data_IF_530594358279
#
_entry.id   IF_530594358279
#
_cell.length_a   1.000
_cell.length_b   1.000
_cell.length_c   1.000
_cell.angle_alpha   90.00
_cell.angle_beta   90.00
_cell.angle_gamma   90.00
#
_symmetry.space_group_name_H-M   'P 1'
#
loop_
_entity.id
_entity.type
_entity.pdbx_description
1 polymer ?
#
# COMPACT_ATOMS: atom_id res chain seq x y z
N UNK A 1 12.36 -16.96 30.13
CA UNK A 1 12.07 -17.82 29.32
C UNK A 1 12.51 -16.68 28.04
N UNK A 2 13.55 -17.53 27.43
CA UNK A 2 14.43 -16.53 26.10
C UNK A 2 13.62 -16.97 25.30
N UNK A 3 13.45 -15.35 24.43
CA UNK A 3 12.83 -15.33 23.14
C UNK A 3 13.97 -15.66 22.33
N UNK A 4 13.96 -16.84 21.64
CA UNK A 4 14.93 -17.48 20.26
C UNK A 4 14.95 -15.90 19.19
N UNK A 5 16.16 -15.85 19.35
CA UNK A 5 16.65 -14.97 17.98
C UNK A 5 16.56 -15.55 16.81
N UNK A 6 15.74 -16.27 16.17
CA UNK A 6 15.77 -16.80 14.71
C UNK A 6 16.35 -15.06 14.03
N UNK A 7 17.70 -15.82 13.51
CA UNK A 7 18.29 -14.69 12.71
C UNK A 7 17.43 -14.85 11.34
N UNK A 8 16.98 -13.93 10.81
CA UNK A 8 16.12 -13.52 9.46
C UNK A 8 16.97 -13.55 9.07
N UNK A 9 17.60 -14.80 8.01
CA UNK A 9 18.00 -14.77 6.55
C UNK A 9 16.99 -14.74 5.84
N UNK A 10 17.24 -13.31 4.77
CA UNK A 10 15.90 -12.56 3.85
C UNK A 10 16.46 -13.72 3.00
N UNK A 11 15.92 -14.68 2.05
CA UNK A 11 16.46 -14.93 1.25
C UNK A 11 16.37 -14.06 -0.32
N UNK A 12 18.04 -14.06 -0.70
CA UNK A 12 18.13 -13.41 -1.91
C UNK A 12 17.28 -12.73 -2.95
N UNK A 13 16.29 -14.08 -3.43
CA UNK A 13 15.44 -14.39 -4.20
C UNK A 13 13.92 -14.60 -4.16
N UNK A 14 13.48 -14.48 -4.86
CA UNK A 14 11.76 -14.49 -5.16
C UNK A 14 12.20 -16.45 -5.53
N UNK A 15 11.20 -17.28 -4.33
CA UNK A 15 11.03 -19.11 -4.56
C UNK A 15 10.63 -19.08 -5.79
N UNK A 16 11.03 -20.26 -6.34
CA UNK A 16 10.60 -20.71 -7.69
C UNK A 16 9.74 -21.50 -8.28
N UNK A 17 9.52 -21.81 -6.38
CA UNK A 17 8.53 -22.92 -6.15
C UNK A 17 7.96 -22.82 -4.58
N UNK A 18 6.14 -22.62 -4.47
CA UNK A 18 5.67 -22.32 -3.22
C UNK A 18 5.11 -23.83 -3.24
N UNK A 19 4.57 -23.56 -2.18
CA UNK A 19 3.01 -24.63 -1.48
C UNK A 19 2.10 -23.95 -1.71
N UNK A 20 1.73 -22.76 -1.57
CA UNK A 20 0.79 -21.96 -1.17
C UNK A 20 0.82 -20.66 -1.98
N UNK A 21 -0.02 -19.98 -2.93
CA UNK A 21 -0.02 -18.54 -3.28
C UNK A 21 0.51 -17.55 -2.60
N UNK A 22 0.05 -17.37 -1.33
CA UNK A 22 0.55 -16.23 -0.54
C UNK A 22 1.93 -16.19 -0.01
N UNK A 23 2.56 -17.92 -0.33
CA UNK A 23 3.86 -17.77 -0.25
C UNK A 23 4.88 -16.83 -1.33
N UNK A 24 4.10 -16.25 -2.04
CA UNK A 24 4.71 -15.75 -3.20
C UNK A 24 4.66 -14.27 -2.67
N UNK A 25 4.23 -13.79 -1.89
CA UNK A 25 4.25 -12.32 -1.04
C UNK A 25 5.52 -11.83 -0.98
N UNK A 26 5.87 -10.75 -1.13
CA UNK A 26 7.09 -9.97 -0.93
C UNK A 26 8.25 -10.56 -2.06
N UNK A 27 9.70 -10.14 -1.92
CA UNK A 27 10.84 -10.14 -2.34
C UNK A 27 10.39 -9.56 -3.96
N UNK A 28 9.62 -8.30 -3.79
CA UNK A 28 8.91 -7.75 -4.85
C UNK A 28 10.26 -6.87 -5.68
N UNK A 29 10.55 -6.96 -7.13
CA UNK A 29 11.29 -6.68 -7.43
C UNK A 29 11.65 -4.74 -7.90
N UNK A 30 12.88 -4.45 -7.84
CA UNK A 30 13.19 -3.13 -8.18
C UNK A 30 13.41 -2.51 -9.34
N UNK A 31 13.09 -1.70 -10.17
CA UNK A 31 13.02 -1.25 -11.09
C UNK A 31 13.69 0.37 -11.58
N UNK A 32 14.35 0.84 -12.31
CA UNK A 32 14.85 1.86 -12.83
C UNK A 32 14.34 2.78 -13.41
N UNK A 33 13.87 3.94 -13.35
CA UNK A 33 13.12 5.06 -14.11
C UNK A 33 14.36 5.33 -15.21
N UNK A 34 13.74 5.67 -16.34
CA UNK A 34 14.73 5.98 -17.16
C UNK A 34 14.63 7.20 -18.26
N UNK A 35 13.32 7.37 -18.34
CA UNK A 35 12.96 8.35 -19.09
C UNK A 35 12.48 9.46 -18.37
N UNK A 36 11.30 9.43 -17.59
CA UNK A 36 10.86 10.63 -16.90
C UNK A 36 11.78 11.38 -15.96
N UNK A 37 12.74 11.05 -14.98
CA UNK A 37 13.67 11.50 -14.38
C UNK A 37 14.50 12.43 -15.29
N UNK A 38 14.32 13.61 -15.02
CA UNK A 38 14.80 15.23 -15.60
C UNK A 38 16.70 14.66 -15.49
N UNK A 39 17.19 15.46 -16.34
CA UNK A 39 18.78 15.26 -16.46
C UNK A 39 19.42 15.96 -15.14
N UNK A 40 20.39 15.02 -14.50
CA UNK A 40 20.93 15.77 -13.37
C UNK A 40 20.73 15.73 -12.40
N UNK A 41 19.37 15.33 -12.20
CA UNK A 41 18.39 14.92 -10.86
C UNK A 41 19.29 12.91 -10.30
N UNK A 42 19.05 12.71 -9.24
CA UNK A 42 19.48 11.50 -8.31
C UNK A 42 18.63 10.30 -9.70
N UNK A 43 19.69 9.01 -9.31
CA UNK A 43 18.72 7.83 -10.22
C UNK A 43 16.92 7.35 -8.84
N UNK A 44 16.51 7.01 -9.82
CA UNK A 44 15.25 6.53 -9.05
C UNK A 44 14.64 5.32 -9.41
N UNK A 45 14.68 4.84 -8.65
CA UNK A 45 13.78 3.16 -8.21
C UNK A 45 12.56 2.98 -7.49
N UNK A 46 11.92 2.01 -8.52
CA UNK A 46 10.58 2.09 -8.14
C UNK A 46 10.34 0.33 -7.39
N UNK A 47 10.49 0.60 -5.99
CA UNK A 47 9.53 -0.69 -5.75
C UNK A 47 8.34 -1.59 -5.85
N UNK A 48 8.09 -2.35 -7.04
CA UNK A 48 7.03 -2.86 -7.51
C UNK A 48 6.55 -3.60 -7.07
N UNK A 49 5.47 -3.11 -5.42
CA UNK A 49 4.49 -3.93 -5.39
C UNK A 49 3.60 -4.46 -6.07
N UNK A 50 3.11 -3.77 -6.94
CA UNK A 50 2.32 -4.25 -7.97
C UNK A 50 2.26 -6.09 -8.31
N UNK A 51 4.05 -6.25 -7.92
CA UNK A 51 4.15 -7.87 -8.22
C UNK A 51 3.76 -8.77 -7.11
N UNK A 52 3.63 -8.30 -5.91
CA UNK A 52 2.37 -9.11 -5.17
C UNK A 52 1.70 -9.87 -5.78
N UNK A 53 1.29 -11.20 -5.84
CA UNK A 53 0.15 -12.14 -6.56
C UNK A 53 -1.48 -11.74 -6.05
N UNK A 54 -1.44 -10.84 -5.59
CA UNK A 54 -2.63 -9.54 -5.19
C UNK A 54 -3.09 -8.37 -5.92
N UNK A 55 -1.73 -8.34 -6.43
CA UNK A 55 -1.43 -7.43 -7.37
C UNK A 55 -1.11 -5.87 -6.67
N UNK A 56 -0.80 -5.98 -5.38
CA UNK A 56 -0.65 -4.63 -4.59
C UNK A 56 0.39 -4.71 -2.98
N UNK A 57 0.87 -3.65 -2.42
CA UNK A 57 1.75 -3.48 -1.24
C UNK A 57 0.67 -4.07 -0.18
N UNK A 58 -0.92 -4.34 -0.04
CA UNK A 58 -1.76 -4.57 1.02
C UNK A 58 -1.85 -6.00 0.67
N UNK A 59 -0.96 -6.90 -0.39
CA UNK A 59 -1.12 -8.45 0.12
C UNK A 59 -0.11 -8.35 1.30
N UNK A 60 1.01 -7.57 1.43
CA UNK A 60 2.05 -7.97 2.96
C UNK A 60 1.04 -7.86 4.01
N UNK A 61 0.34 -6.74 4.24
CA UNK A 61 -0.29 -6.47 5.76
C UNK A 61 -1.12 -7.69 6.08
N UNK A 62 -2.31 -7.70 4.51
CA UNK A 62 -3.32 -8.83 4.60
C UNK A 62 -2.94 -10.30 4.88
N UNK A 63 -1.10 -10.66 4.82
CA UNK A 63 -0.93 -11.96 5.34
C UNK A 63 -0.25 -12.07 6.38
N UNK A 64 0.37 -10.87 6.99
CA UNK A 64 1.03 -10.56 8.31
C UNK A 64 -0.69 -10.49 9.31
N UNK A 65 -1.19 -9.77 9.08
CA UNK A 65 -2.16 -9.69 10.11
C UNK A 65 -2.96 -11.16 10.15
N UNK A 66 -3.44 -11.34 9.43
CA UNK A 66 -3.88 -12.76 9.34
C UNK A 66 -2.93 -13.90 10.65
N UNK A 67 -1.83 -13.77 9.78
CA UNK A 67 -0.60 -14.91 10.39
C UNK A 67 -0.45 -14.10 12.20
N UNK A 68 -0.35 -13.19 12.44
CA UNK A 68 -0.28 -12.57 14.20
C UNK A 68 -1.80 -12.58 14.60
N UNK A 69 -2.84 -12.69 14.15
CA UNK A 69 -3.95 -12.87 14.87
C UNK A 69 -4.50 -14.71 14.92
N UNK A 70 -3.63 -15.61 13.92
CA UNK A 70 -3.70 -16.75 14.13
C UNK A 70 -3.07 -17.48 15.48
N UNK A 71 -1.60 -16.33 15.45
CA UNK A 71 -0.39 -16.73 16.41
C UNK A 71 -0.40 -16.52 17.97
N UNK A 72 -1.66 -15.39 17.29
CA UNK A 72 -2.27 -14.76 19.24
C UNK A 72 -2.83 -15.70 19.70
N UNK A 73 -4.21 -16.60 18.89
CA UNK A 73 -5.57 -16.93 18.98
C UNK A 73 -6.28 -16.63 18.86
N UNK A 74 -6.60 -14.99 18.39
CA UNK A 74 -7.55 -14.20 18.48
C UNK A 74 -8.51 -14.83 17.32
N UNK A 75 -7.75 -15.51 15.83
CA UNK A 75 -8.65 -15.74 14.79
C UNK A 75 -8.51 -17.45 14.95
N UNK A 76 -9.78 -18.27 16.01
CA UNK A 76 -9.26 -19.59 15.83
C UNK A 76 -10.29 -20.00 14.96
N UNK A 77 -10.45 -21.61 14.54
CA UNK A 77 -11.15 -22.34 13.91
C UNK A 77 -12.71 -21.77 13.63
N UNK A 78 -13.75 -22.00 12.54
CA UNK A 78 -15.02 -21.13 12.54
C UNK A 78 -14.73 -20.04 12.74
N UNK A 79 -13.70 -18.92 13.28
CA UNK A 79 -14.09 -17.40 12.68
C UNK A 79 -14.09 -17.14 11.43
N UNK A 80 -15.19 -15.89 11.35
CA UNK A 80 -14.98 -15.03 9.70
C UNK A 80 -14.09 -13.84 9.95
N UNK A 81 -13.25 -13.76 8.88
CA UNK A 81 -12.83 -12.28 8.91
C UNK A 81 -13.80 -11.38 8.31
N UNK A 82 -13.41 -10.23 9.16
CA UNK A 82 -13.90 -8.61 8.64
C UNK A 82 -13.37 -7.46 8.39
N UNK A 83 -13.80 -6.95 7.67
CA UNK A 83 -12.83 -5.41 7.42
C UNK A 83 -13.66 -4.34 6.30
N UNK A 84 -13.55 -3.43 7.63
CA UNK A 84 -14.27 -2.05 6.35
C UNK A 84 -13.13 -0.97 5.38
N UNK A 85 -13.34 -2.11 4.03
CA UNK A 85 -12.97 -1.53 3.16
C UNK A 85 -13.20 -1.69 1.67
N UNK A 86 -12.68 -1.00 0.73
CA UNK A 86 -13.08 -0.62 -0.52
C UNK A 86 -11.71 -0.89 -1.42
N UNK A 87 -10.98 -1.01 -1.02
CA UNK A 87 -9.37 -0.58 -1.84
C UNK A 87 -8.43 -2.53 -1.96
N UNK A 88 -7.74 -2.25 -2.14
CA UNK A 88 -6.65 -2.98 -2.00
C UNK A 88 -6.14 -4.03 -1.18
N UNK A 89 -6.63 -3.81 0.31
CA UNK A 89 -6.50 -4.19 1.77
C UNK A 89 -7.39 -5.32 1.40
N UNK A 90 -9.19 -5.19 0.77
CA UNK A 90 -10.01 -5.96 0.80
C UNK A 90 -9.21 -6.97 0.01
N UNK A 91 -9.37 -6.58 -1.35
CA UNK A 91 -8.46 -7.46 -2.51
C UNK A 91 -7.32 -8.53 -1.10
N UNK A 92 -6.61 -8.00 -1.02
CA UNK A 92 -5.14 -9.25 -0.42
C UNK A 92 -5.96 -9.99 0.85
N UNK A 93 -7.33 -9.51 1.71
CA UNK A 93 -7.54 -9.69 2.35
C UNK A 93 -8.47 -11.31 1.89
N UNK A 94 -9.19 -10.85 0.81
CA UNK A 94 -9.53 -11.70 0.04
C UNK A 94 -9.10 -13.14 -0.64
N UNK A 95 -7.74 -12.55 -1.35
CA UNK A 95 -6.43 -13.39 -1.79
C UNK A 95 -6.45 -14.26 -0.48
N UNK A 96 -5.77 -13.77 0.28
CA UNK A 96 -5.23 -14.46 1.71
C UNK A 96 -6.53 -15.76 2.05
N UNK A 97 -7.19 -15.09 2.54
CA UNK A 97 -8.85 -15.65 3.05
C UNK A 97 -8.94 -17.25 2.40
N UNK A 98 -9.21 -16.93 0.94
CA UNK A 98 -9.36 -17.81 0.06
C UNK A 98 -8.18 -18.75 -0.06
N UNK A 99 -7.03 -18.50 0.13
CA UNK A 99 -5.89 -19.53 0.13
C UNK A 99 -5.78 -20.24 1.46
N UNK A 100 -6.10 -20.03 2.74
CA UNK A 100 -6.70 -20.22 3.95
C UNK A 100 -7.59 -20.78 4.16
N UNK A 101 -8.63 -20.78 3.43
CA UNK A 101 -10.05 -21.19 3.77
C UNK A 101 -10.60 -20.90 4.63
N UNK A 102 -10.47 -19.28 4.95
CA UNK A 102 -11.50 -18.39 6.18
C UNK A 102 -12.25 -18.06 5.25
N UNK A 103 -13.34 -17.55 5.83
CA UNK A 103 -14.52 -17.23 5.40
C UNK A 103 -14.34 -15.74 5.37
N UNK A 104 -14.45 -14.64 4.78
CA UNK A 104 -14.28 -13.07 4.39
C UNK A 104 -15.82 -12.03 4.43
N UNK A 105 -16.13 -11.23 5.21
CA UNK A 105 -17.02 -10.12 4.83
C UNK A 105 -16.14 -8.80 4.92
N UNK A 106 -16.78 -8.33 3.33
CA UNK A 106 -16.13 -7.05 3.27
C UNK A 106 -16.76 -5.80 3.19
N UNK A 107 -16.98 -4.55 4.13
CA UNK A 107 -18.04 -3.54 4.34
C UNK A 107 -17.12 -2.43 3.34
N UNK A 108 -18.34 -1.90 2.38
CA UNK A 108 -18.25 -1.21 1.49
C UNK A 108 -18.74 -0.06 0.90
N UNK A 109 -18.83 0.67 0.95
CA UNK A 109 -20.03 2.41 0.02
C UNK A 109 -20.54 1.60 -1.36
N UNK A 110 -21.92 1.48 -1.77
CA UNK A 110 -22.36 1.04 -2.74
C UNK A 110 -21.91 1.53 -4.05
N UNK A 111 -21.29 2.96 -3.87
CA UNK A 111 -20.38 3.78 -4.70
C UNK A 111 -18.99 2.77 -5.85
N UNK A 112 -18.45 1.61 -5.28
CA UNK A 112 -17.48 1.12 -5.45
C UNK A 112 -18.07 0.20 -6.90
N UNK A 113 -16.76 0.46 -7.70
CA UNK A 113 -16.70 -0.36 -9.16
C UNK A 113 -17.42 -1.78 -8.99
N UNK A 114 -17.77 -1.42 -9.76
CA UNK A 114 -18.70 -3.31 -10.45
C UNK A 114 -17.32 -4.00 -10.52
N UNK A 115 -15.73 -3.77 -11.15
CA UNK A 115 -14.93 -4.56 -11.48
C UNK A 115 -14.55 -4.91 -10.36
N UNK A 116 -14.31 -3.72 -8.87
CA UNK A 116 -13.72 -4.33 -7.63
C UNK A 116 -14.66 -5.24 -7.28
N UNK A 117 -15.49 -5.09 -7.43
CA UNK A 117 -16.69 -5.92 -6.56
C UNK A 117 -16.73 -7.51 -7.06
N UNK A 118 -16.70 -7.52 -8.22
CA UNK A 118 -16.51 -8.95 -9.07
C UNK A 118 -15.27 -9.39 -8.67
N UNK A 119 -14.00 -9.07 -8.61
CA UNK A 119 -12.76 -9.19 -8.19
C UNK A 119 -12.95 -9.82 -6.80
N UNK A 120 -13.73 -9.10 -5.92
CA UNK A 120 -13.43 -9.58 -4.46
C UNK A 120 -14.82 -10.91 -4.09
N UNK A 121 -15.48 -10.85 -4.82
CA UNK A 121 -16.57 -11.87 -5.36
C UNK A 121 -16.10 -13.17 -5.99
N UNK A 122 -15.38 -12.98 -6.97
CA UNK A 122 -14.44 -14.26 -6.89
C UNK A 122 -12.99 -14.79 -6.28
N UNK A 123 -12.57 -14.61 -5.77
CA UNK A 123 -12.08 -14.48 -4.57
C UNK A 123 -12.85 -15.04 -2.75
N UNK A 124 -13.95 -15.41 -3.57
CA UNK A 124 -15.31 -15.56 -2.38
C UNK A 124 -15.88 -15.01 -1.46
N UNK A 125 -15.45 -13.88 -1.46
CA UNK A 125 -16.01 -12.70 -0.23
C UNK A 125 -16.97 -12.24 -0.02
N UNK A 126 -17.74 -12.13 0.53
CA UNK A 126 -18.71 -12.02 1.09
C UNK A 126 -18.94 -10.22 1.60
N UNK A 127 -20.06 -9.62 -0.04
CA UNK A 127 -19.83 -8.35 0.22
C UNK A 127 -20.97 -7.57 0.79
N UNK A 128 -21.10 -6.55 2.03
CA UNK A 128 -21.67 -5.87 2.64
C UNK A 128 -22.11 -4.33 2.06
N UNK A 129 -22.57 -3.67 1.18
CA UNK A 129 -22.81 -2.09 0.95
C UNK A 129 -23.40 -1.33 1.71
N UNK A 130 -22.69 -0.13 2.23
CA UNK A 130 -23.09 0.77 2.74
C UNK A 130 -23.59 1.95 2.02
N UNK A 131 -24.12 3.09 2.26
CA UNK A 131 -24.85 3.71 1.41
C UNK A 131 -23.76 5.41 1.09
N UNK A 132 -23.68 5.18 -0.17
CA UNK A 132 -22.54 6.05 -0.63
C UNK A 132 -22.12 7.44 0.11
N UNK A 133 -23.12 8.17 0.55
CA UNK A 133 -22.81 9.23 1.12
C UNK A 133 -22.22 9.56 2.41
N UNK A 134 -22.28 8.12 3.25
CA UNK A 134 -21.77 7.62 4.38
C UNK A 134 -20.19 7.69 4.39
N UNK A 135 -19.40 7.26 3.12
CA UNK A 135 -18.34 6.90 2.67
C UNK A 135 -17.66 5.70 3.54
N UNK A 136 -16.26 6.08 3.59
CA UNK A 136 -15.94 4.61 4.39
C UNK A 136 -16.05 4.66 5.81
N UNK A 137 -16.54 6.08 6.35
CA UNK A 137 -16.57 5.75 8.11
C UNK A 137 -17.91 5.17 8.17
N UNK A 138 -19.33 4.96 7.16
CA UNK A 138 -20.13 4.30 7.48
C UNK A 138 -20.28 3.32 7.08
N UNK A 139 -18.91 2.37 6.27
CA UNK A 139 -18.56 0.98 5.98
C UNK A 139 -17.82 0.64 7.82
N UNK A 140 -16.82 1.50 7.86
CA UNK A 140 -16.56 1.22 9.50
C UNK A 140 -17.63 1.26 10.88
N UNK A 141 -18.18 1.80 10.66
CA UNK A 141 -19.51 1.77 11.75
C UNK A 141 -20.49 0.29 11.40
N UNK A 142 -20.95 0.03 10.16
CA UNK A 142 -21.37 -1.50 9.99
C UNK A 142 -20.44 -2.12 9.74
N UNK A 143 -19.11 -2.38 10.18
CA UNK A 143 -18.49 -3.41 10.25
C UNK A 143 -18.13 -4.24 11.94
N UNK A 144 -18.27 -2.69 12.65
CA UNK A 144 -18.28 -3.11 14.37
C UNK A 144 -19.39 -3.21 14.39
N UNK A 145 -20.63 -2.48 13.95
CA UNK A 145 -21.89 -3.30 14.44
C UNK A 145 -22.04 -4.69 14.01
N UNK A 146 -21.62 -5.25 12.89
CA UNK A 146 -21.43 -6.96 12.59
C UNK A 146 -20.66 -7.57 13.51
N UNK A 147 -19.79 -6.52 13.73
CA UNK A 147 -18.44 -7.74 14.96
C UNK A 147 -18.98 -7.60 15.90
N UNK A 148 -19.75 -6.77 16.73
CA UNK A 148 -20.54 -7.14 17.91
C UNK A 148 -22.05 -7.58 18.13
N UNK A 149 -22.35 -8.06 16.92
CA UNK A 149 -23.58 -8.76 16.70
C UNK A 149 -23.19 -10.15 16.65
N UNK A 150 -21.76 -10.51 15.97
CA UNK A 150 -21.66 -12.06 15.85
C UNK A 150 -20.06 -12.35 16.27
N UNK A 151 -20.00 -12.85 17.29
CA UNK A 151 -18.99 -13.25 17.66
C UNK A 151 -17.93 -13.79 17.31
N UNK A 152 -18.08 -14.39 16.21
CA UNK A 152 -17.62 -15.45 14.39
C UNK A 152 -16.87 -14.30 14.32
N UNK A 153 -17.37 -13.45 14.04
CA UNK A 153 -16.47 -12.21 13.19
C UNK A 153 -15.03 -11.51 14.04
N UNK A 154 -14.10 -11.79 13.19
CA UNK A 154 -12.14 -11.40 13.44
C UNK A 154 -12.81 -10.01 13.01
N UNK A 155 -12.65 -8.90 13.32
CA UNK A 155 -12.52 -7.74 12.92
C UNK A 155 -10.72 -7.57 12.86
N UNK A 156 -9.99 -7.09 11.35
CA UNK A 156 -9.07 -7.13 11.26
C UNK A 156 -8.31 -5.74 11.63
N UNK A 157 -8.93 -4.43 11.09
CA UNK A 157 -8.82 -3.07 11.84
C UNK A 157 -7.27 -2.48 11.31
N UNK A 158 -7.40 -2.76 9.88
CA UNK A 158 -5.68 -2.00 8.94
C UNK A 158 -5.29 -0.89 9.41
N UNK A 159 -5.92 -0.04 10.22
CA UNK A 159 -5.52 1.33 10.63
C UNK A 159 -5.15 1.26 12.19
N UNK A 160 -5.48 0.14 13.43
CA UNK A 160 -4.60 -0.11 14.14
C UNK A 160 -4.33 -1.31 14.93
N UNK A 161 -3.94 -2.12 13.61
CA UNK A 161 -3.11 -3.48 13.71
C UNK A 161 -2.13 -3.08 13.62
N UNK A 162 -0.95 -3.08 14.69
CA UNK A 162 0.50 -3.24 14.75
C UNK A 162 1.02 -4.45 13.71
N UNK A 163 0.61 -5.48 13.63
CA UNK A 163 0.82 -6.38 12.34
C UNK A 163 1.34 -5.25 10.94
N UNK A 164 0.29 -4.95 10.71
CA UNK A 164 0.84 -3.58 9.67
C UNK A 164 2.33 -2.96 9.50
N UNK A 165 2.32 -2.17 9.82
CA UNK A 165 4.00 -1.85 10.09
C UNK A 165 4.82 -2.82 10.15
N UNK A 166 4.59 -3.95 11.25
CA UNK A 166 5.42 -4.76 11.29
C UNK A 166 6.15 -5.15 9.83
N UNK A 167 5.01 -5.97 9.37
CA UNK A 167 5.37 -6.48 7.67
C UNK A 167 6.58 -5.86 7.49
N UNK A 168 6.33 -4.58 7.48
CA UNK A 168 7.41 -3.62 5.99
C UNK A 168 8.40 -3.11 7.17
N UNK A 169 8.50 -4.05 8.63
CA UNK A 169 9.89 -3.50 9.15
C UNK A 169 10.81 -5.12 8.58
N UNK A 170 10.33 -6.35 8.90
CA UNK A 170 10.81 -7.55 8.65
C UNK A 170 10.76 -8.08 7.41
N UNK A 171 10.00 -7.22 6.16
CA UNK A 171 10.39 -7.39 4.98
C UNK A 171 10.90 -6.22 3.49
N UNK A 172 9.74 -5.57 3.46
CA UNK A 172 9.88 -4.17 2.65
C UNK A 172 10.97 -3.89 2.69
N UNK A 173 11.47 -3.16 4.06
CA UNK A 173 12.87 -2.19 4.56
C UNK A 173 13.83 -3.56 4.16
N UNK A 174 14.06 -4.71 4.32
CA UNK A 174 15.20 -5.56 4.16
C UNK A 174 15.34 -5.55 2.69
N UNK A 175 14.08 -6.03 2.11
CA UNK A 175 14.31 -6.29 0.55
C UNK A 175 15.09 -4.79 0.11
N UNK A 176 14.80 -3.52 0.40
CA UNK A 176 15.00 -1.72 -0.34
C UNK A 176 16.53 -2.11 0.19
N UNK A 177 16.71 -2.50 1.62
CA UNK A 177 18.19 -2.24 2.03
C UNK A 177 19.41 -3.16 1.10
N UNK A 178 18.77 -4.08 0.65
CA UNK A 178 19.49 -5.35 0.15
C UNK A 178 19.76 -4.73 -1.62
N UNK A 179 18.75 -4.50 -1.93
CA UNK A 179 18.30 -4.12 -3.69
C UNK A 179 18.91 -2.99 -4.38
N UNK A 180 18.90 -1.96 -2.89
CA UNK A 180 19.11 -0.46 -3.42
C UNK A 180 20.23 -0.19 -2.42
N UNK A 181 21.60 -0.92 -2.10
CA UNK A 181 21.98 -0.51 -1.06
C UNK A 181 22.93 1.12 -0.77
N UNK A 182 23.06 1.77 -2.06
CA UNK A 182 23.82 2.85 -2.22
C UNK A 182 22.45 3.96 -1.99
N UNK A 183 20.96 3.44 -1.53
CA UNK A 183 19.73 5.07 -0.82
C UNK A 183 20.11 5.60 -0.28
N UNK A 184 19.77 7.18 -0.90
CA UNK A 184 20.03 8.12 0.19
C UNK A 184 18.52 8.82 0.25
N UNK A 185 17.72 8.23 -0.39
CA UNK A 185 16.19 8.68 0.27
C UNK A 185 15.18 7.54 -0.40
N UNK A 186 14.08 7.82 0.51
CA UNK A 186 12.55 6.98 0.31
C UNK A 186 11.40 7.77 0.41
N UNK A 187 11.01 7.22 -0.37
CA UNK A 187 9.34 8.04 -0.99
C UNK A 187 7.97 7.19 -0.91
N UNK A 188 7.10 7.16 0.13
CA UNK A 188 6.18 6.36 0.15
C UNK A 188 4.58 7.48 0.48
N UNK A 189 3.81 6.77 0.07
CA UNK A 189 2.04 7.73 0.41
C UNK A 189 1.98 7.25 1.58
N UNK A 190 0.58 7.62 2.27
CA UNK A 190 0.45 7.35 3.60
C UNK A 190 -0.96 7.36 3.39
N UNK A 191 -1.56 6.01 3.27
CA UNK A 191 -2.90 5.68 3.67
C UNK A 191 -2.96 4.85 5.29
N UNK A 192 -2.73 3.83 5.35
CA UNK A 192 -2.46 3.22 6.40
C UNK A 192 -1.66 3.99 7.61
N UNK A 193 -0.31 4.46 6.52
CA UNK A 193 0.64 4.74 7.07
C UNK A 193 1.95 3.17 8.25
N UNK A 194 1.52 2.12 7.40
CA UNK A 194 2.24 0.92 7.86
C UNK A 194 3.33 1.14 6.88
N UNK A 195 3.22 0.95 5.48
CA UNK A 195 4.53 1.19 4.75
C UNK A 195 5.73 1.80 5.32
N UNK A 196 5.25 3.77 5.69
CA UNK A 196 6.24 4.39 5.77
C UNK A 196 6.86 4.33 6.85
N UNK A 197 5.97 3.68 8.11
CA UNK A 197 6.39 3.81 8.99
C UNK A 197 7.18 2.62 9.60
N UNK A 198 7.16 1.34 9.10
CA UNK A 198 8.06 0.46 9.13
C UNK A 198 9.39 0.48 8.49
N UNK A 199 9.17 0.97 7.16
CA UNK A 199 10.64 1.22 6.14
C UNK A 199 10.76 2.56 7.16
N UNK A 200 10.65 3.50 7.54
CA UNK A 200 11.14 4.47 8.02
C UNK A 200 11.78 4.57 9.02
N UNK A 201 11.13 3.84 9.86
CA UNK A 201 11.93 3.03 11.56
C UNK A 201 13.12 2.02 11.43
N UNK A 202 13.14 1.60 9.88
CA UNK A 202 14.42 0.71 10.07
C UNK A 202 15.45 1.39 9.45
N UNK A 203 15.18 2.20 8.18
CA UNK A 203 16.22 2.79 7.85
C UNK A 203 16.47 4.24 8.86
N UNK A 204 16.02 4.45 9.46
CA UNK A 204 16.78 5.35 11.03
C UNK A 204 17.73 4.40 11.61
N UNK A 205 16.96 3.25 12.02
CA UNK A 205 18.01 2.19 12.66
C UNK A 205 19.10 1.73 12.02
N UNK A 206 19.15 1.13 10.44
CA UNK A 206 20.49 0.15 9.60
C UNK A 206 20.55 1.47 8.30
N UNK A 207 20.21 2.71 8.32
CA UNK A 207 21.01 3.33 7.30
C UNK A 207 20.60 4.68 7.53
N UNK A 208 21.10 5.31 8.67
CA UNK A 208 21.11 6.66 9.51
C UNK A 208 21.58 7.66 8.13
N UNK A 209 20.87 8.76 7.90
CA UNK A 209 21.06 9.81 7.11
C UNK A 209 19.97 9.39 5.85
N UNK A 210 19.48 8.27 5.68
CA UNK A 210 18.55 8.30 4.81
C UNK A 210 17.40 9.13 4.77
N UNK A 211 16.92 10.28 3.91
CA UNK A 211 15.89 11.16 4.05
C UNK A 211 14.27 10.17 3.35
N UNK A 212 13.77 10.22 4.33
CA UNK A 212 12.10 9.61 4.57
C UNK A 212 11.21 10.84 3.68
N UNK A 213 10.50 10.32 2.86
CA UNK A 213 9.50 11.41 3.13
C UNK A 213 7.68 10.58 2.61
N UNK A 214 7.20 11.16 3.13
CA UNK A 214 5.78 11.27 3.17
C UNK A 214 5.22 11.64 2.09
N UNK A 215 4.09 10.83 1.59
CA UNK A 215 3.06 11.87 0.43
C UNK A 215 1.69 11.60 0.86
N UNK A 216 1.31 12.84 1.09
CA UNK A 216 -0.19 12.97 1.16
C UNK A 216 -0.95 13.72 0.51
N UNK A 217 -2.28 13.88 -0.07
CA UNK A 217 -3.08 14.49 -0.95
C UNK A 217 -3.10 16.58 -0.56
N UNK A 218 -2.96 16.89 -1.91
CA UNK A 218 -3.11 18.51 -1.52
C UNK A 218 -4.45 18.94 -0.99
N UNK A 219 -5.29 17.93 -1.63
CA UNK A 219 -6.69 18.48 -1.15
C UNK A 219 -7.38 18.18 -0.02
N UNK A 220 -6.28 17.46 0.42
CA UNK A 220 -6.32 16.78 1.94
C UNK A 220 -5.29 16.80 3.16
N UNK A 221 -5.01 18.07 2.99
CA UNK A 221 -3.01 17.89 3.61
C UNK A 221 -3.28 17.89 5.19
N UNK A 222 -4.06 16.96 5.64
CA UNK A 222 -4.07 16.58 7.27
C UNK A 222 -2.85 16.86 7.82
N UNK A 223 -1.40 16.45 7.59
CA UNK A 223 0.01 16.10 8.44
C UNK A 223 0.31 17.45 7.93
N UNK A 224 0.26 18.05 6.73
CA UNK A 224 1.00 19.06 6.47
C UNK A 224 0.16 20.55 7.58
N UNK A 225 -1.07 20.60 6.80
CA UNK A 225 -1.72 21.76 6.96
C UNK A 225 -2.99 21.51 8.52
N UNK A 226 -3.21 20.33 9.01
CA UNK A 226 -4.29 19.71 9.52
C UNK A 226 -5.58 20.01 9.41
N UNK A 227 -5.78 20.01 8.38
CA UNK A 227 -7.10 20.11 7.53
C UNK A 227 -7.54 19.01 6.74
N UNK A 228 -8.43 18.04 6.81
CA UNK A 228 -8.68 16.87 6.36
C UNK A 228 -9.88 17.57 4.83
N UNK A 229 -9.82 16.94 3.50
CA UNK A 229 -10.77 17.59 2.67
C UNK A 229 -10.90 16.05 1.75
N UNK A 230 -11.75 16.75 0.54
CA UNK A 230 -12.36 15.58 0.10
C UNK A 230 -10.98 15.13 -1.19
N UNK A 231 -10.69 13.97 -1.18
CA UNK A 231 -9.53 13.63 -1.92
C UNK A 231 -9.78 12.48 -2.68
N UNK A 232 -9.29 12.59 -3.57
CA UNK A 232 -9.54 11.86 -4.83
C UNK A 232 -8.34 10.47 -5.57
N UNK A 233 -7.49 10.89 -4.58
CA UNK A 233 -6.46 9.90 -4.81
C UNK A 233 -6.61 8.74 -3.79
N UNK A 234 -6.80 8.17 -4.76
CA UNK A 234 -7.60 6.65 -3.77
C UNK A 234 -6.37 5.81 -3.39
N UNK A 235 -6.09 5.30 -1.84
CA UNK A 235 -5.05 4.58 -1.66
C UNK A 235 -3.78 5.03 -0.29
N UNK A 236 -4.14 6.89 -0.55
CA UNK A 236 -3.66 7.52 0.53
C UNK A 236 -4.47 8.56 0.94
N UNK A 237 -4.21 9.31 2.17
CA UNK A 237 -4.51 10.43 2.26
C UNK A 237 -6.66 10.08 3.38
N UNK A 238 -6.53 8.97 4.59
CA UNK A 238 -7.53 8.85 4.63
C UNK A 238 -8.48 9.72 5.49
N UNK A 239 -8.12 10.77 5.38
CA UNK A 239 -8.89 11.69 6.56
C UNK A 239 -8.87 11.79 7.97
N UNK A 240 -8.05 11.11 8.33
CA UNK A 240 -7.45 11.09 9.78
C UNK A 240 -6.20 10.75 9.93
N UNK A 241 -5.33 10.97 11.25
CA UNK A 241 -4.40 9.89 11.50
C UNK A 241 -4.36 8.87 11.86
N UNK A 242 -3.89 7.56 11.53
CA UNK A 242 -3.95 6.33 11.52
C UNK A 242 -3.23 6.53 12.63
N UNK A 243 -3.82 5.24 13.87
CA UNK A 243 -3.20 4.78 15.05
C UNK A 243 -1.79 4.77 15.13
N UNK A 244 -1.46 3.88 14.17
CA UNK A 244 -0.60 2.88 13.60
C UNK A 244 0.55 3.97 13.09
N UNK A 245 0.64 5.12 12.57
CA UNK A 245 1.45 6.17 12.38
C UNK A 245 2.21 6.50 12.74
N UNK A 246 3.68 5.92 12.85
CA UNK A 246 4.86 6.92 13.62
C UNK A 246 5.31 7.96 12.32
N UNK A 247 4.75 9.16 13.12
CA UNK A 247 5.82 10.42 12.35
C UNK A 247 6.63 11.06 13.35
N UNK A 248 7.72 10.28 13.41
CA UNK A 248 9.07 10.47 13.61
C UNK A 248 9.70 9.40 12.39
N UNK A 249 9.09 8.58 11.82
CA UNK A 249 9.25 7.50 10.88
C UNK A 249 9.83 8.23 10.21
N UNK A 250 9.31 9.47 9.77
CA UNK A 250 9.31 10.01 8.22
C UNK A 250 10.19 11.91 8.66
N UNK A 251 11.02 12.58 7.67
CA UNK A 251 11.78 13.74 7.81
C UNK A 251 10.54 14.77 7.39
N UNK A 252 9.63 14.47 6.33
CA UNK A 252 8.67 15.68 5.56
C UNK A 252 7.32 15.25 5.01
N UNK A 253 6.37 16.23 4.74
CA UNK A 253 5.79 15.15 4.34
C UNK A 253 5.79 16.27 2.73
N UNK A 254 5.30 15.54 2.01
CA UNK A 254 4.61 16.17 0.39
C UNK A 254 3.39 16.30 -0.03
N UNK A 255 3.08 17.26 0.01
CA UNK A 255 1.71 17.78 -0.77
C UNK A 255 1.36 17.06 -1.98
N UNK A 256 1.02 16.47 -2.78
CA UNK A 256 0.66 16.49 -4.35
C UNK A 256 -1.13 16.30 -4.45
N UNK A 257 -1.31 17.25 -5.97
CA UNK A 257 -2.19 17.31 -6.53
C UNK A 257 -2.89 16.25 -7.40
N UNK A 258 -4.60 15.98 -7.59
CA UNK A 258 -4.85 14.82 -8.32
C UNK A 258 -4.75 14.96 -9.61
N UNK A 259 -4.16 16.31 -10.51
CA UNK A 259 -3.66 16.57 -11.46
C UNK A 259 -2.39 15.67 -11.89
N UNK A 260 -1.39 16.15 -10.86
CA UNK A 260 -0.17 15.64 -11.16
C UNK A 260 0.24 14.41 -10.73
N UNK A 261 -0.91 13.91 -9.79
CA UNK A 261 -0.95 12.40 -10.09
C UNK A 261 -1.42 11.18 -10.90
N UNK A 262 -2.45 12.06 -11.57
CA UNK A 262 -2.67 11.93 -12.89
C UNK A 262 -1.76 11.24 -13.90
N UNK A 263 -0.61 12.83 -13.95
CA UNK A 263 0.08 13.20 -15.18
C UNK A 263 1.41 12.31 -14.92
N UNK A 264 1.92 12.10 -13.91
CA UNK A 264 2.79 11.04 -13.62
C UNK A 264 2.58 9.69 -13.80
N UNK A 265 1.16 9.22 -13.06
CA UNK A 265 0.78 7.83 -13.47
C UNK A 265 0.87 7.43 -14.79
N UNK A 266 0.40 8.41 -15.88
CA UNK A 266 0.16 8.61 -17.58
C UNK A 266 1.32 8.09 -18.00
N UNK A 267 2.36 9.11 -17.48
CA UNK A 267 4.05 9.39 -18.29
C UNK A 267 4.38 7.99 -17.34
N UNK A 268 4.34 7.13 -16.45
CA UNK A 268 5.08 5.77 -16.28
C UNK A 268 4.67 5.10 -17.16
N UNK A 269 2.94 4.75 -17.30
CA UNK A 269 2.54 4.17 -18.61
C UNK A 269 3.35 4.02 -19.83
N UNK A 270 3.31 5.47 -20.15
CA UNK A 270 3.71 5.49 -21.80
C UNK A 270 5.41 5.71 -21.78
N UNK A 271 5.97 6.25 -20.94
CA UNK A 271 7.31 6.55 -21.35
C UNK A 271 8.64 5.76 -20.26
N UNK A 272 7.74 4.93 -19.51
CA UNK A 272 8.20 3.41 -18.44
C UNK A 272 7.81 2.24 -19.18
N UNK A 273 6.64 2.17 -19.64
CA UNK A 273 6.14 0.84 -19.14
C UNK A 273 5.58 0.18 -18.01
N UNK A 274 5.38 1.59 -17.40
CA UNK A 274 4.66 0.86 -16.09
C UNK A 274 3.32 1.35 -15.80
N UNK A 275 2.52 0.45 -15.99
CA UNK A 275 0.87 0.36 -15.72
C UNK A 275 0.72 0.56 -13.94
N UNK A 276 0.28 1.75 -13.82
CA UNK A 276 0.07 1.89 -11.94
C UNK A 276 -1.06 2.59 -11.38
N UNK A 277 -1.46 2.42 -10.11
CA UNK A 277 -2.22 3.18 -9.49
C UNK A 277 -2.13 4.57 -9.16
N UNK A 278 -3.06 5.46 -9.24
CA UNK A 278 -2.80 6.86 -8.88
C UNK A 278 -2.28 7.58 -7.71
N UNK A 279 -1.98 6.59 -6.73
CA UNK A 279 -1.08 7.05 -5.91
C UNK A 279 0.18 6.40 -5.66
N UNK A 280 0.80 5.89 -6.63
CA UNK A 280 1.96 5.58 -7.42
C UNK A 280 2.41 7.02 -8.15
N UNK A 281 1.56 7.40 -9.17
CA UNK A 281 1.29 8.96 -9.64
C UNK A 281 1.93 9.64 -8.82
N UNK A 282 1.64 9.85 -7.62
CA UNK A 282 1.35 11.13 -6.48
C UNK A 282 3.21 10.94 -5.83
N UNK A 283 3.29 9.58 -5.60
CA UNK A 283 4.17 9.14 -5.09
C UNK A 283 5.72 9.55 -6.08
N UNK A 284 5.30 8.61 -7.23
CA UNK A 284 6.23 9.27 -8.11
C UNK A 284 6.85 10.92 -8.43
N UNK A 285 5.64 11.61 -8.29
CA UNK A 285 5.52 13.04 -8.76
C UNK A 285 5.90 13.48 -7.35
N UNK A 286 6.65 13.02 -6.02
CA UNK A 286 7.25 13.57 -4.99
C UNK A 286 8.58 12.73 -4.97
N UNK A 287 8.95 11.94 -5.24
CA UNK A 287 10.27 11.21 -5.96
C UNK A 287 11.06 12.03 -6.54
N UNK A 288 10.60 12.51 -8.43
CA UNK A 288 11.25 13.12 -8.82
C UNK A 288 11.41 14.65 -8.02
N UNK A 289 10.55 15.47 -7.77
CA UNK A 289 10.72 16.47 -6.62
C UNK A 289 12.27 16.57 -5.99
N UNK A 290 12.52 15.35 -5.01
CA UNK A 290 13.35 14.58 -4.13
C UNK A 290 14.81 14.67 -4.81
N UNK A 291 14.41 13.97 -6.34
CA UNK A 291 15.67 13.30 -6.53
C UNK A 291 15.94 14.66 -7.64
N UNK A 292 15.57 15.42 -7.98
CA UNK A 292 16.12 16.91 -8.69
C UNK A 292 16.73 17.64 -7.36
N UNK A 293 16.20 17.73 -5.99
CA UNK A 293 17.06 18.43 -5.18
C UNK A 293 18.20 18.15 -4.36
N UNK A 294 18.34 16.23 -4.62
CA UNK A 294 19.37 15.42 -4.54
C UNK A 294 20.67 15.49 -5.48
N UNK A 295 19.91 15.83 -6.80
CA UNK A 295 20.92 15.57 -7.39
C UNK A 295 21.69 14.50 -8.14
N UNK A 296 22.45 14.47 -9.15
CA UNK A 296 23.53 13.88 -9.16
C UNK A 296 24.06 12.75 -8.71
N UNK A 297 24.15 11.35 -8.86
CA UNK A 297 24.97 10.59 -7.68
C UNK A 297 24.26 9.94 -6.60
N UNK A 298 22.95 10.54 -6.37
CA UNK A 298 22.40 10.10 -5.35
C UNK A 298 20.84 9.06 -5.78
N UNK A 299 20.91 8.17 -4.81
CA UNK A 299 19.63 7.30 -5.60
C UNK A 299 17.94 7.35 -4.46
N UNK A 300 17.01 7.54 -5.09
CA UNK A 300 15.77 7.26 -4.51
C UNK A 300 15.23 6.20 -4.68
N UNK A 301 14.46 5.55 -3.93
CA UNK A 301 13.64 4.70 -3.95
C UNK A 301 11.93 4.96 -3.57
N UNK A 302 10.93 4.83 -4.82
CA UNK A 302 9.68 4.89 -4.68
C UNK A 302 8.95 3.92 -4.62
N UNK A 303 7.50 4.18 -3.35
CA UNK A 303 7.11 2.67 -3.92
C UNK A 303 5.81 2.93 -5.00
N UNK A 304 5.78 1.68 -5.96
CA UNK A 304 4.57 1.33 -6.55
C UNK A 304 3.74 0.21 -5.87
N UNK A 305 2.33 1.43 -5.69
CA UNK A 305 1.52 0.80 -4.93
C UNK A 305 1.14 -0.36 -5.57
N UNK A 306 0.79 -0.51 -6.87
CA UNK A 306 -0.54 -1.58 -7.45
C UNK A 306 -0.74 -0.90 -8.80
N UNK A 307 -1.06 -2.33 -9.28
CA UNK A 307 -1.33 -2.24 -10.94
C UNK A 307 -2.23 -1.17 -11.16
N UNK A 308 -2.06 -0.76 -12.69
CA UNK A 308 -3.18 0.34 -13.32
C UNK A 308 -4.39 -0.42 -13.67
N UNK A 309 -4.34 -1.57 -14.19
CA UNK A 309 -5.71 -2.38 -14.62
C UNK A 309 -6.69 -2.17 -13.95
N UNK A 310 -6.76 -1.74 -12.41
CA UNK A 310 -7.77 -1.75 -11.40
C UNK A 310 -8.45 0.00 -11.57
N UNK A 311 -7.79 0.48 -12.69
CA UNK A 311 -8.39 1.86 -12.50
C UNK A 311 -8.50 2.61 -14.33
N UNK A 312 -8.67 1.45 -15.04
CA UNK A 312 -9.14 1.41 -16.62
C UNK A 312 -10.38 2.25 -16.94
N UNK A 313 -11.75 2.12 -15.80
CA UNK A 313 -12.31 2.91 -16.10
C UNK A 313 -13.00 4.27 -15.28
N UNK A 314 -11.51 4.14 -14.44
CA UNK A 314 -11.29 5.36 -13.52
C UNK A 314 -10.99 6.69 -14.49
N UNK A 315 -10.95 7.83 -14.22
CA UNK A 315 -10.89 9.01 -14.74
C UNK A 315 -9.00 9.35 -15.26
N UNK A 316 -8.23 8.54 -14.30
CA UNK A 316 -6.94 8.07 -14.39
C UNK A 316 -6.36 8.09 -15.86
N UNK A 317 -7.17 6.41 -16.50
CA UNK A 317 -7.34 6.12 -17.79
C UNK A 317 -8.18 5.93 -18.92
N UNK A 318 -9.42 6.29 -18.27
CA UNK A 318 -10.76 6.65 -19.14
C UNK A 318 -10.67 7.86 -20.00
N UNK A 319 -9.73 8.43 -19.71
CA UNK A 319 -10.17 9.95 -20.44
C UNK A 319 -8.75 9.77 -21.07
N UNK A 320 -7.81 9.05 -21.66
CA UNK A 320 -7.00 8.99 -22.64
C UNK A 320 -7.12 8.78 -24.09
N UNK A 321 -7.04 10.24 -24.66
CA UNK A 321 -6.80 10.54 -25.83
C UNK A 321 -6.40 9.52 -27.00
N UNK A 322 -6.51 8.65 -28.08
CA UNK A 322 -5.75 8.32 -29.03
C UNK A 322 -4.62 8.99 -29.09
N UNK A 323 -3.47 8.44 -29.08
CA UNK A 323 -2.05 9.73 -29.62
C UNK A 323 -2.60 9.28 -30.88
N UNK A 324 -2.28 10.85 -31.57
CA UNK A 324 -2.47 11.17 -33.33
C UNK A 324 -1.41 10.33 -34.29
N UNK A 325 -1.34 9.60 -34.76
CA UNK A 325 -0.87 9.07 -35.91
C UNK A 325 0.11 9.90 -36.31
#
# INVERSE_FOLDING_TARGET
MSLSTATLTSPTLRPNRVENAFDLIGYTPVVKLNRIVPEGAATIYLKLESANPGGSVKDRIALNMIRAAEASGALKPGKRLLEATSGNTGIGLAFVAAAKGYPITLVMPDTMTMERRALLKAYGAHIVLTPGAGGIKAAVDKAEELAAADSRFFLVRQFENPANPDVHRRTTALEILEQVPELDAFVAGIGTGGTITGVGEVLAEKKPGTLVVAVEPESSPLLTKGTPGPNKIQGIGPNFVPPILNREAFHRVEDVSFEDAVTVARRLAREEALLSGISTGAIVHAALKVAVELGKGKTVVAVLCDTGERYLSHPLYAEIEEPSI
#
